data_IF_950363857494
#
_entry.id   IF_950363857494
#
_cell.length_a   1.000
_cell.length_b   1.000
_cell.length_c   1.000
_cell.angle_alpha   90.00
_cell.angle_beta   90.00
_cell.angle_gamma   90.00
#
_symmetry.space_group_name_H-M   'P 1'
#
loop_
_entity.id
_entity.type
_entity.pdbx_description
1 polymer ?
#
# COMPACT_ATOMS: atom_id res chain seq x y z
N UNK A 1 -9.47 -18.25 -14.62
CA UNK A 1 -8.80 -18.40 -13.07
C UNK A 1 -7.84 -16.81 -12.70
N UNK A 2 -9.48 -16.29 -11.92
CA UNK A 2 -9.18 -15.11 -11.48
C UNK A 2 -7.62 -15.15 -10.16
N UNK A 3 -7.15 -13.97 -9.24
CA UNK A 3 -6.27 -14.42 -8.07
C UNK A 3 -7.07 -14.76 -7.26
N UNK A 4 -6.15 -15.52 -6.18
CA UNK A 4 -6.54 -16.33 -4.98
C UNK A 4 -7.85 -16.05 -4.22
N UNK A 5 -7.02 -14.27 -4.02
CA UNK A 5 -8.55 -14.08 -2.73
C UNK A 5 -8.88 -12.62 -3.49
N UNK A 6 -9.68 -13.00 -4.36
CA UNK A 6 -10.65 -11.75 -4.89
C UNK A 6 -11.21 -10.49 -4.53
N UNK A 7 -11.55 -11.01 -3.12
CA UNK A 7 -13.02 -9.66 -2.04
C UNK A 7 -11.47 -8.88 -1.89
N UNK A 8 -10.47 -9.96 -1.34
CA UNK A 8 -9.47 -9.25 -0.81
C UNK A 8 -8.74 -8.04 -1.65
N UNK A 9 -8.34 -8.64 -2.75
CA UNK A 9 -7.98 -7.62 -3.76
C UNK A 9 -8.56 -6.16 -4.23
N UNK A 10 -10.19 -6.62 -3.70
CA UNK A 10 -10.93 -5.96 -3.83
C UNK A 10 -10.65 -4.74 -2.93
N UNK A 11 -11.00 -5.24 -1.65
CA UNK A 11 -10.69 -4.23 -0.17
C UNK A 11 -9.19 -3.55 -0.41
N UNK A 12 -7.97 -3.88 -1.33
CA UNK A 12 -7.02 -3.39 -1.30
C UNK A 12 -6.87 -2.26 -1.97
N UNK A 13 -7.44 -2.29 -2.90
CA UNK A 13 -8.13 -0.91 -4.11
C UNK A 13 -8.42 0.08 -3.61
N UNK A 14 -9.60 -0.54 -2.52
CA UNK A 14 -10.72 0.62 -1.76
C UNK A 14 -9.81 1.45 -0.68
N UNK A 15 -8.76 0.63 0.08
CA UNK A 15 -7.94 1.37 0.77
C UNK A 15 -7.66 2.26 0.43
N UNK A 16 -6.60 1.82 -0.55
CA UNK A 16 -5.97 3.20 -1.57
C UNK A 16 -6.48 3.79 -1.94
N UNK A 17 -7.77 3.70 -2.42
CA UNK A 17 -8.49 5.41 -2.74
C UNK A 17 -8.91 5.85 -1.38
N UNK A 18 -9.42 5.11 -0.40
CA UNK A 18 -9.46 5.96 0.99
C UNK A 18 -8.25 6.73 1.70
N UNK A 19 -7.03 6.25 1.66
CA UNK A 19 -5.60 6.54 1.86
C UNK A 19 -5.57 8.05 1.20
N UNK A 20 -5.74 8.00 -0.34
CA UNK A 20 -5.53 9.24 -0.81
C UNK A 20 -6.29 10.19 -0.78
N UNK A 21 -7.81 9.36 -0.05
CA UNK A 21 -8.90 11.27 0.21
C UNK A 21 -8.43 11.15 1.53
N UNK A 22 -7.42 10.72 2.32
CA UNK A 22 -7.16 10.99 3.70
C UNK A 22 -5.91 12.51 3.52
N UNK A 23 -5.17 11.75 2.70
CA UNK A 23 -3.61 12.09 2.32
C UNK A 23 -4.50 13.76 1.45
N UNK A 24 -5.01 13.92 0.89
CA UNK A 24 -5.91 15.26 -0.27
C UNK A 24 -6.80 15.86 1.09
N UNK A 25 -7.26 15.32 1.78
CA UNK A 25 -8.09 16.12 2.67
C UNK A 25 -6.78 17.25 3.72
N UNK A 26 -5.82 15.91 3.80
CA UNK A 26 -4.82 17.13 4.76
C UNK A 26 -4.17 18.74 4.20
N UNK A 27 -3.97 18.47 2.95
CA UNK A 27 -4.28 19.90 2.63
C UNK A 27 -5.15 20.90 2.45
N UNK A 28 -6.50 20.37 2.98
CA UNK A 28 -7.41 21.32 3.22
C UNK A 28 -7.78 21.80 4.83
N UNK A 29 -6.95 21.15 5.31
CA UNK A 29 -6.92 21.06 6.84
C UNK A 29 -5.74 22.09 7.04
N UNK A 30 -5.92 22.81 8.32
CA UNK A 30 -5.09 23.71 8.99
C UNK A 30 -4.15 24.74 7.87
N UNK A 31 -2.59 24.32 7.66
CA UNK A 31 -1.92 25.25 7.06
C UNK A 31 -1.56 23.93 6.38
N UNK A 32 -2.21 22.35 6.32
CA UNK A 32 -1.57 21.30 5.38
C UNK A 32 -0.07 20.73 6.09
N UNK A 33 0.03 19.69 5.68
CA UNK A 33 1.64 18.80 6.08
C UNK A 33 2.73 19.60 5.43
N UNK A 34 3.56 20.03 6.26
CA UNK A 34 4.30 20.91 5.46
C UNK A 34 5.86 19.70 5.57
N UNK A 35 5.36 18.91 6.37
CA UNK A 35 6.63 18.23 6.86
C UNK A 35 7.73 17.22 6.07
N UNK A 36 7.57 17.30 4.40
CA UNK A 36 8.29 16.52 3.55
C UNK A 36 8.19 15.28 3.65
N UNK A 37 8.45 14.25 2.98
CA UNK A 37 7.97 12.94 2.80
C UNK A 37 8.27 11.80 3.51
N UNK A 38 9.26 12.14 4.68
CA UNK A 38 9.99 11.15 5.72
C UNK A 38 8.80 12.02 7.36
N UNK A 39 8.37 12.65 7.27
CA UNK A 39 7.52 13.48 8.56
C UNK A 39 8.58 12.83 10.25
N UNK A 40 9.94 13.60 9.61
CA UNK A 40 10.86 13.69 10.83
C UNK A 40 9.87 14.38 12.30
N UNK A 41 10.41 13.41 13.53
CA UNK A 41 9.68 14.10 14.77
C UNK A 41 9.54 15.45 15.17
N UNK A 42 10.35 16.15 15.07
CA UNK A 42 11.06 17.71 15.69
C UNK A 42 10.07 18.45 14.50
N UNK A 43 10.15 17.94 13.56
CA UNK A 43 9.06 19.22 12.54
C UNK A 43 7.66 18.76 11.93
N UNK A 44 7.16 17.50 12.03
CA UNK A 44 6.08 17.04 12.39
C UNK A 44 4.89 17.27 13.27
N UNK A 45 5.98 17.71 14.66
CA UNK A 45 5.49 17.78 16.07
C UNK A 45 5.35 19.14 16.59
N UNK A 46 6.44 19.96 16.65
CA UNK A 46 6.73 21.21 17.27
C UNK A 46 6.62 22.22 16.10
N UNK A 47 6.78 21.97 14.78
CA UNK A 47 6.98 22.42 13.82
C UNK A 47 5.98 22.40 13.09
N UNK A 48 4.64 21.81 12.92
CA UNK A 48 3.28 21.95 12.56
C UNK A 48 2.40 21.20 13.40
N UNK A 49 2.09 22.56 14.26
CA UNK A 49 0.78 22.37 14.81
C UNK A 49 -0.55 21.84 13.78
N UNK A 50 -1.26 21.43 14.54
CA UNK A 50 -2.66 20.56 13.78
C UNK A 50 -2.61 19.34 13.22
N UNK A 51 -3.95 19.17 13.05
CA UNK A 51 -4.33 17.50 12.44
C UNK A 51 -3.77 16.93 10.82
N UNK A 52 -3.65 17.96 10.27
CA UNK A 52 -3.11 17.76 8.99
C UNK A 52 -2.07 16.88 8.50
N UNK A 53 -1.03 16.78 10.01
CA UNK A 53 0.11 15.64 9.88
C UNK A 53 -0.34 14.43 10.32
N UNK A 54 -2.18 14.28 11.30
CA UNK A 54 -2.56 13.14 11.56
C UNK A 54 -3.01 12.61 10.25
N UNK A 55 -3.55 13.32 9.97
CA UNK A 55 -4.56 12.54 8.52
C UNK A 55 -3.53 11.95 7.31
N UNK A 56 -2.10 12.62 7.06
CA UNK A 56 -1.16 12.19 6.29
C UNK A 56 -0.48 10.77 7.11
N UNK A 57 -0.42 10.82 8.53
CA UNK A 57 -0.08 9.46 9.33
C UNK A 57 -0.67 8.63 8.65
N UNK A 58 -2.12 8.67 9.41
CA UNK A 58 -3.11 8.19 9.14
C UNK A 58 -3.57 7.02 7.44
N UNK A 59 -3.50 8.41 6.37
CA UNK A 59 -3.57 7.64 5.09
C UNK A 59 -2.24 6.64 5.03
N UNK A 60 -1.18 6.82 5.46
CA UNK A 60 0.18 6.38 4.86
C UNK A 60 0.38 4.81 5.84
N UNK A 61 -0.61 4.78 6.85
CA UNK A 61 -1.27 3.49 7.60
C UNK A 61 -2.49 2.85 6.47
N UNK A 62 -3.35 3.30 6.43
CA UNK A 62 -3.85 2.74 5.18
C UNK A 62 -3.75 2.69 4.12
N UNK A 63 -2.59 3.14 3.20
CA UNK A 63 -1.68 2.40 2.35
C UNK A 63 -0.84 1.53 2.86
N UNK A 64 -0.34 1.31 4.08
CA UNK A 64 0.29 0.30 4.14
C UNK A 64 -0.52 -0.97 4.49
N UNK A 65 -1.67 -0.59 4.72
CA UNK A 65 -2.82 -1.77 4.75
C UNK A 65 -2.79 -2.69 3.71
N UNK A 66 -3.24 -1.61 2.69
CA UNK A 66 -3.67 -1.95 0.91
C UNK A 66 -2.62 -2.77 0.33
N UNK A 67 -1.44 -2.11 0.98
CA UNK A 67 -0.07 -2.72 0.25
C UNK A 67 0.06 -4.06 0.89
N UNK A 68 -0.27 -4.24 1.85
CA UNK A 68 -0.04 -5.69 2.90
C UNK A 68 -1.16 -7.07 2.20
N UNK A 69 -2.15 -6.81 2.00
CA UNK A 69 -3.20 -7.15 1.35
C UNK A 69 -2.90 -7.54 0.07
N UNK A 70 -2.45 -6.95 -0.72
CA UNK A 70 -2.48 -6.84 -2.17
C UNK A 70 -1.04 -8.04 -2.13
N UNK A 71 0.20 -7.68 -1.10
CA UNK A 71 1.14 -8.86 -1.55
C UNK A 71 0.71 -9.93 -0.74
N UNK A 72 -0.16 -10.05 0.15
CA UNK A 72 -0.30 -11.56 0.52
C UNK A 72 -1.07 -12.19 -0.79
N UNK A 73 -2.33 -11.65 -1.31
CA UNK A 73 -2.96 -12.24 -2.29
C UNK A 73 -1.92 -12.45 -3.44
N UNK A 74 -1.17 -11.37 -3.89
CA UNK A 74 0.00 -11.89 -4.96
C UNK A 74 0.80 -13.60 -4.87
N UNK A 75 1.28 -13.36 -3.12
CA UNK A 75 2.52 -14.48 -2.83
C UNK A 75 1.51 -15.92 -3.70
N UNK A 76 0.21 -15.96 -2.83
CA UNK A 76 -0.46 -17.01 -2.50
C UNK A 76 -0.92 -17.41 -4.40
N UNK A 77 -1.11 -16.22 -5.13
CA UNK A 77 -1.59 -16.36 -6.49
C UNK A 77 -0.68 -17.30 -7.12
N UNK A 78 0.54 -16.46 -6.89
CA UNK A 78 2.26 -17.07 -7.81
C UNK A 78 2.01 -18.38 -7.10
N UNK A 79 1.98 -18.70 -5.93
CA UNK A 79 2.54 -20.01 -5.57
C UNK A 79 1.48 -21.37 -5.23
N UNK A 80 0.21 -21.19 -5.49
CA UNK A 80 -0.75 -21.87 -5.55
C UNK A 80 -2.14 -22.08 -7.15
N UNK A 81 -1.81 -20.99 -7.68
CA UNK A 81 -2.69 -20.91 -9.03
C UNK A 81 -2.15 -20.85 -10.19
N UNK A 82 -0.16 -21.49 -10.22
CA UNK A 82 0.37 -21.34 -11.67
C UNK A 82 -0.09 -22.59 -12.10
N UNK A 83 0.29 -22.74 -13.62
CA UNK A 83 -0.21 -23.14 -14.15
C UNK A 83 0.53 -25.02 -13.66
N UNK A 84 -0.23 -26.00 -13.90
CA UNK A 84 0.48 -27.42 -13.46
C UNK A 84 2.15 -27.70 -14.35
N UNK A 85 1.89 -27.23 -15.56
CA UNK A 85 3.12 -27.06 -16.76
C UNK A 85 3.52 -26.59 -16.23
N UNK A 86 4.22 -25.61 -15.63
CA UNK A 86 5.19 -24.56 -15.66
C UNK A 86 5.82 -24.84 -14.26
N UNK A 87 6.89 -24.76 -14.18
CA UNK A 87 7.96 -24.84 -12.88
C UNK A 87 8.23 -23.43 -12.30
N UNK A 88 8.67 -23.16 -11.33
CA UNK A 88 8.97 -21.76 -10.61
C UNK A 88 9.61 -21.45 -11.33
N UNK A 89 11.29 -21.49 -11.70
CA UNK A 89 12.59 -21.50 -12.46
C UNK A 89 11.86 -20.89 -13.81
N UNK A 90 10.75 -21.48 -14.60
CA UNK A 90 10.50 -20.88 -15.66
C UNK A 90 9.46 -19.83 -15.54
N UNK A 91 9.30 -19.52 -14.36
CA UNK A 91 7.84 -18.19 -14.89
C UNK A 91 8.51 -16.61 -15.05
N UNK A 92 7.63 -16.47 -15.89
CA UNK A 92 8.14 -14.74 -16.50
C UNK A 92 9.24 -13.95 -15.55
N UNK A 93 9.74 -13.43 -15.81
CA UNK A 93 10.53 -12.26 -15.03
C UNK A 93 9.95 -11.13 -14.33
N UNK A 94 8.68 -10.33 -15.12
CA UNK A 94 7.72 -9.90 -14.12
C UNK A 94 6.59 -10.65 -12.73
N UNK A 95 6.43 -11.82 -13.05
CA UNK A 95 5.81 -12.78 -12.12
C UNK A 95 6.95 -12.65 -10.90
N UNK A 96 8.47 -13.00 -11.15
CA UNK A 96 9.23 -13.36 -9.89
C UNK A 96 9.40 -11.93 -9.54
N UNK A 97 9.71 -10.60 -10.51
CA UNK A 97 9.51 -9.36 -9.79
C UNK A 97 8.18 -9.10 -8.48
N UNK A 98 7.53 -9.04 -9.39
CA UNK A 98 5.95 -9.06 -8.55
C UNK A 98 6.77 -10.43 -7.21
N UNK A 99 6.66 -11.18 -7.23
CA UNK A 99 6.99 -11.90 -6.13
C UNK A 99 7.92 -11.45 -5.09
N UNK A 100 8.83 -11.14 -5.44
CA UNK A 100 10.23 -10.43 -4.75
C UNK A 100 9.65 -8.97 -4.14
N UNK A 101 8.84 -8.18 -4.42
CA UNK A 101 8.17 -7.32 -4.39
C UNK A 101 7.51 -7.30 -3.29
N UNK A 102 6.40 -8.65 -3.34
CA UNK A 102 5.53 -9.07 -2.38
C UNK A 102 6.31 -9.23 -0.99
N UNK A 103 7.26 -9.82 -1.43
CA UNK A 103 8.27 -10.39 0.52
C UNK A 103 8.74 -8.99 0.45
N UNK A 104 9.04 -8.31 0.16
CA UNK A 104 9.60 -6.53 0.69
C UNK A 104 8.81 -6.02 1.21
#
# INVERSE_FOLDING_TARGET
PDMSFPRLNNLSFWLLVSSLCLMMISFFVDSGAGTSWTLYPTLSTVGHAGSAVDLVIFGLHVAGVSSILASMNFVVTIFNLRSYSENVEYMGLFVWCIGVTSFL
#
